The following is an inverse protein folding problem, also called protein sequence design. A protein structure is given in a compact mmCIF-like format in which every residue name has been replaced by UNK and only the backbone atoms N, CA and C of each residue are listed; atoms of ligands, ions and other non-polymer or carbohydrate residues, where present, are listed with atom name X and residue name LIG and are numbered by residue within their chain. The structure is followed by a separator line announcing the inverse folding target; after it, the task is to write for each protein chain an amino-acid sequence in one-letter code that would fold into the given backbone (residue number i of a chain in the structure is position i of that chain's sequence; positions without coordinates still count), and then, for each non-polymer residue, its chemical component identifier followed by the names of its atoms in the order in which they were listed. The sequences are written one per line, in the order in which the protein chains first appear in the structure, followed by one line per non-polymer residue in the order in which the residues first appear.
data_IF_362658015683
#
_entry.id   IF_362658015683
#
_cell.length_a   1.000
_cell.length_b   1.000
_cell.length_c   1.000
_cell.angle_alpha   90.00
_cell.angle_beta   90.00
_cell.angle_gamma   90.00
#
_symmetry.space_group_name_H-M   'P 1'
#
loop_
_entity.id
_entity.type
_entity.pdbx_description
1 polymer ?
#
# COMPACT_ATOMS: atom_id res chain seq x y z
N UNK A 1 22.05 -7.34 33.54
CA UNK A 1 21.56 -7.45 32.63
C UNK A 1 20.57 -6.65 32.09
N UNK A 2 20.15 -6.01 31.19
CA UNK A 2 18.93 -5.22 30.61
C UNK A 2 18.00 -6.06 29.95
N UNK A 3 16.73 -5.91 30.51
CA UNK A 3 15.68 -5.95 29.36
C UNK A 3 15.23 -5.03 28.61
N UNK A 4 14.62 -5.09 27.38
CA UNK A 4 14.66 -4.33 25.97
C UNK A 4 12.90 -4.63 25.64
N UNK A 5 12.20 -3.97 25.25
CA UNK A 5 10.59 -4.13 24.51
C UNK A 5 11.22 -3.56 23.24
N UNK A 6 10.73 -4.62 22.20
CA UNK A 6 10.77 -4.45 20.90
C UNK A 6 9.45 -4.40 20.55
N UNK A 7 9.11 -3.66 19.12
CA UNK A 7 8.36 -3.07 18.44
C UNK A 7 8.56 -3.17 17.09
N UNK A 8 7.57 -4.49 16.28
CA UNK A 8 7.45 -4.20 14.98
C UNK A 8 6.82 -3.05 14.29
N UNK A 9 7.17 -2.47 13.26
CA UNK A 9 6.67 -1.34 12.83
C UNK A 9 6.47 -2.56 11.35
N UNK A 10 5.23 -2.11 10.70
CA UNK A 10 5.08 -2.37 9.32
C UNK A 10 3.88 -1.41 8.83
N UNK A 11 4.71 -1.49 6.98
CA UNK A 11 4.26 -0.45 5.91
C UNK A 11 3.84 -1.62 4.94
N UNK A 12 2.77 -1.10 4.28
CA UNK A 12 2.38 -2.16 2.74
C UNK A 12 2.22 -1.69 1.71
N UNK A 13 2.66 -1.99 0.06
CA UNK A 13 2.27 -1.10 -0.64
C UNK A 13 1.52 -2.09 -1.76
N UNK A 14 0.23 -2.38 -2.17
CA UNK A 14 -0.35 -3.05 -3.09
C UNK A 14 0.17 -2.71 -4.54
N UNK A 15 0.76 -3.45 -5.59
CA UNK A 15 0.39 -3.04 -6.91
C UNK A 15 -0.76 -2.85 -7.50
N UNK A 16 -1.16 -1.78 -7.91
CA UNK A 16 -2.44 -1.08 -9.05
C UNK A 16 -2.34 -1.40 -10.15
N UNK A 17 -1.37 -1.01 -10.68
CA UNK A 17 -1.23 -1.49 -12.11
C UNK A 17 0.24 -0.96 -12.75
N UNK A 18 0.35 -0.53 -14.20
CA UNK A 18 1.24 0.02 -14.80
C UNK A 18 0.39 1.46 -15.72
N UNK A 19 0.65 2.26 -15.21
CA UNK A 19 0.56 3.82 -16.08
C UNK A 19 0.90 4.44 -16.84
N UNK A 20 0.84 4.76 -18.52
CA UNK A 20 1.90 5.44 -19.18
C UNK A 20 1.72 6.68 -18.76
N UNK A 21 2.25 7.66 -18.19
CA UNK A 21 1.63 9.34 -18.07
C UNK A 21 3.37 10.05 -18.20
N UNK A 22 2.86 11.38 -18.27
CA UNK A 22 4.07 12.22 -18.83
C UNK A 22 4.81 13.09 -17.34
N UNK A 23 4.25 12.48 -16.21
CA UNK A 23 4.64 12.85 -14.84
C UNK A 23 3.80 12.05 -13.48
N UNK A 24 4.97 11.52 -12.48
CA UNK A 24 4.28 10.67 -11.39
C UNK A 24 3.07 10.78 -10.64
N UNK A 25 2.68 12.31 -10.31
CA UNK A 25 1.38 12.86 -10.15
C UNK A 25 0.24 12.18 -11.25
N UNK A 26 0.62 12.52 -12.08
CA UNK A 26 -1.01 11.67 -13.39
C UNK A 26 -1.03 10.54 -13.17
N UNK A 27 0.49 10.05 -13.19
CA UNK A 27 0.16 8.40 -13.25
C UNK A 27 -0.83 7.84 -11.48
N UNK A 28 -0.65 8.80 -11.29
CA UNK A 28 -1.45 8.54 -9.39
C UNK A 28 -2.17 8.74 -9.27
N UNK A 29 -3.36 10.14 -10.18
CA UNK A 29 -4.38 10.70 -10.68
C UNK A 29 -4.85 9.71 -11.49
N UNK A 30 -4.33 9.03 -12.40
CA UNK A 30 -5.10 8.16 -13.62
C UNK A 30 -4.64 6.97 -12.32
N UNK A 31 -4.49 6.80 -11.38
CA UNK A 31 -4.77 5.31 -10.41
C UNK A 31 -5.61 5.26 -9.85
N UNK A 32 -5.90 5.99 -9.16
CA UNK A 32 -7.00 6.85 -8.18
C UNK A 32 -8.30 6.80 -9.55
N UNK A 33 -8.25 7.53 -10.58
CA UNK A 33 -9.82 7.09 -11.42
C UNK A 33 -9.85 6.15 -12.02
N UNK A 34 -9.17 5.32 -11.84
CA UNK A 34 -9.28 3.81 -12.39
C UNK A 34 -10.31 2.87 -11.50
N UNK A 35 -11.60 2.92 -12.76
CA UNK A 35 -12.77 1.93 -11.94
C UNK A 35 -12.39 0.51 -12.02
N UNK A 36 -11.85 0.22 -12.62
CA UNK A 36 -10.63 -1.28 -12.64
C UNK A 36 -9.56 -1.85 -11.54
N UNK A 37 -8.91 -0.76 -11.06
CA UNK A 37 -8.29 -0.43 -10.40
C UNK A 37 -8.25 -1.51 -8.60
N UNK A 38 -7.45 -2.45 -8.71
CA UNK A 38 -8.05 -3.04 -7.43
C UNK A 38 -7.08 -2.89 -5.92
N UNK A 39 -8.34 -2.10 -5.40
CA UNK A 39 -7.07 -1.18 -4.18
C UNK A 39 -7.17 -1.83 -2.72
N UNK A 40 -7.92 -2.98 -2.79
CA UNK A 40 -8.72 -4.25 -1.67
C UNK A 40 -7.21 -4.96 -1.18
N UNK A 41 -6.90 -4.81 -0.14
CA UNK A 41 -5.69 -5.68 0.39
C UNK A 41 -6.92 -7.09 0.88
N UNK A 42 -6.29 -8.54 0.52
CA UNK A 42 -6.40 -9.35 0.94
C UNK A 42 -5.31 -9.76 1.95
N UNK A 43 -5.68 -9.85 3.27
CA UNK A 43 -4.88 -10.83 4.55
C UNK A 43 -5.05 -12.21 4.84
N UNK A 44 -4.40 -12.63 5.16
CA UNK A 44 -4.48 -14.09 5.25
C UNK A 44 -5.14 -13.84 6.99
N UNK A 45 -5.88 -15.06 7.54
CA UNK A 45 -6.83 -15.12 8.65
C UNK A 45 -5.80 -14.42 9.83
N UNK A 46 -4.35 -14.94 9.87
CA UNK A 46 -3.70 -14.66 11.34
C UNK A 46 -2.95 -13.35 10.92
N UNK A 47 -2.49 -12.57 9.82
CA UNK A 47 -2.26 -11.54 9.45
C UNK A 47 -3.66 -10.48 9.65
N UNK A 48 -4.62 -10.76 9.35
CA UNK A 48 -5.95 -9.88 9.65
C UNK A 48 -6.29 -9.78 10.66
N UNK A 49 -5.88 -10.84 11.90
CA UNK A 49 -5.80 -10.88 13.39
C UNK A 49 -5.02 -9.45 14.18
N UNK A 50 -3.50 -9.75 13.35
CA UNK A 50 -2.38 -9.24 13.96
C UNK A 50 -2.10 -7.76 13.37
N UNK A 51 -3.00 -7.26 12.22
CA UNK A 51 -2.69 -6.59 12.06
C UNK A 51 -3.94 -5.34 11.17
N UNK A 52 -3.93 -3.77 12.42
CA UNK A 52 -5.24 -3.86 11.03
C UNK A 52 -4.59 -2.84 10.04
N UNK A 53 -5.75 -3.10 8.95
CA UNK A 53 -5.08 -2.64 7.86
C UNK A 53 -6.20 -1.45 7.69
N UNK A 54 -6.03 -0.51 7.55
CA UNK A 54 -7.24 0.77 7.39
C UNK A 54 -7.09 0.79 5.83
N UNK A 55 -7.89 2.08 5.33
CA UNK A 55 -7.74 3.18 4.10
C UNK A 55 -6.55 2.61 3.48
N UNK A 56 -6.46 3.34 2.13
CA UNK A 56 -4.95 3.70 1.86
C UNK A 56 -4.75 4.54 2.45
N UNK A 57 -3.52 5.10 2.80
CA UNK A 57 -2.94 6.34 3.43
C UNK A 57 -2.90 7.16 2.64
N UNK A 58 -1.68 6.32 1.45
CA UNK A 58 -0.84 6.93 0.45
C UNK A 58 -0.79 6.24 -0.87
N UNK A 59 -0.80 6.87 -2.24
CA UNK A 59 -0.37 6.04 -3.36
C UNK A 59 1.21 6.42 -3.69
N UNK A 60 2.13 5.64 -3.81
CA UNK A 60 3.48 6.12 -4.32
C UNK A 60 3.56 5.29 -5.76
N UNK A 61 4.08 6.14 -6.82
CA UNK A 61 4.96 5.65 -7.95
C UNK A 61 6.33 5.88 -8.01
N UNK A 62 6.89 4.71 -8.63
CA UNK A 62 8.11 4.65 -8.82
C UNK A 62 9.06 4.92 -10.02
N UNK A 63 9.73 4.95 -10.41
CA UNK A 63 10.14 5.15 -11.97
C UNK A 63 10.85 3.78 -12.04
N UNK A 64 10.72 3.24 -13.46
CA UNK A 64 11.46 2.08 -14.15
C UNK A 64 12.36 1.91 -15.52
#
# INVERSE_FOLDING_TARGET
MATFRVYGVATASKFIGEYEASTKEEAIEMAENDDGADFYGSLCHQCASEFEVGDIYECQADEV
#
